data_IF_373137099636
#
_entry.id   IF_373137099636
#
_cell.length_a   1.000
_cell.length_b   1.000
_cell.length_c   1.000
_cell.angle_alpha   90.00
_cell.angle_beta   90.00
_cell.angle_gamma   90.00
#
_symmetry.space_group_name_H-M   'P 1'
#
loop_
_entity.id
_entity.type
_entity.pdbx_description
1 polymer ?
#
# COMPACT_ATOMS: atom_id res chain seq x y z
N UNK A 1 13.36 -13.20 0.70
CA UNK A 1 13.66 -13.35 2.08
C UNK A 1 13.82 -11.96 2.63
N UNK A 2 15.02 -10.95 1.92
CA UNK A 2 15.69 -9.55 2.52
C UNK A 2 14.12 -8.54 2.22
N UNK A 3 13.35 -8.62 0.54
CA UNK A 3 12.54 -7.59 0.56
C UNK A 3 11.26 -8.02 1.34
N UNK A 4 10.74 -8.91 1.90
CA UNK A 4 9.79 -9.42 2.75
C UNK A 4 10.33 -8.89 4.72
N UNK A 5 11.09 -8.91 4.93
CA UNK A 5 11.71 -8.82 5.81
C UNK A 5 12.10 -7.05 6.07
N UNK A 6 12.29 -6.37 4.70
CA UNK A 6 12.43 -4.99 4.80
C UNK A 6 11.10 -4.15 5.00
N UNK A 7 9.85 -4.82 3.85
CA UNK A 7 8.37 -4.60 3.99
C UNK A 7 8.13 -5.01 5.59
N UNK A 8 8.46 -5.76 6.40
CA UNK A 8 8.12 -6.20 7.96
C UNK A 8 8.80 -5.30 8.85
N UNK A 9 9.76 -4.89 8.45
CA UNK A 9 10.64 -3.82 9.32
C UNK A 9 9.95 -2.08 9.33
N UNK A 10 10.00 -1.81 7.98
CA UNK A 10 9.25 -0.48 7.45
C UNK A 10 8.12 -0.19 8.36
N UNK A 11 6.76 -1.28 8.01
CA UNK A 11 5.85 -1.44 8.58
C UNK A 11 5.75 -0.92 10.16
N UNK A 12 6.69 -1.75 10.53
CA UNK A 12 6.63 -1.99 11.98
C UNK A 12 8.04 -0.61 12.97
N UNK A 13 8.34 0.13 12.03
CA UNK A 13 9.24 0.82 12.33
C UNK A 13 8.29 2.24 12.18
N UNK A 14 6.87 1.98 11.20
CA UNK A 14 6.13 3.45 10.93
C UNK A 14 4.89 3.04 11.80
N UNK A 15 4.43 2.16 12.51
CA UNK A 15 3.97 1.91 13.67
C UNK A 15 3.75 2.18 15.35
N UNK A 16 5.72 2.16 15.08
CA UNK A 16 6.26 2.71 16.47
C UNK A 16 6.54 3.95 16.31
N UNK A 17 6.86 4.63 15.53
CA UNK A 17 7.09 5.99 15.33
C UNK A 17 5.27 6.96 15.85
N UNK A 18 4.52 6.27 14.87
CA UNK A 18 2.89 6.50 15.28
C UNK A 18 2.62 7.01 16.94
N UNK A 19 2.66 5.64 17.58
CA UNK A 19 2.92 5.13 18.37
C UNK A 19 3.77 6.33 19.36
N UNK A 20 5.43 6.44 19.22
CA UNK A 20 5.92 7.17 20.02
C UNK A 20 5.17 8.63 20.25
N UNK A 21 5.27 9.24 18.90
CA UNK A 21 4.96 10.45 18.79
C UNK A 21 3.34 10.90 19.03
N UNK A 22 2.95 10.01 19.74
CA UNK A 22 1.59 9.98 20.44
C UNK A 22 0.10 10.61 19.52
N UNK A 23 0.38 10.75 18.24
CA UNK A 23 0.26 10.95 16.43
C UNK A 23 -1.32 10.43 16.23
N UNK A 24 -1.72 9.71 17.26
CA UNK A 24 -3.00 9.02 17.11
C UNK A 24 -3.91 10.46 16.94
N UNK A 25 -4.08 11.35 17.91
CA UNK A 25 -5.19 12.29 18.26
C UNK A 25 -4.81 12.93 16.83
N UNK A 26 -3.81 13.33 16.59
CA UNK A 26 -3.33 14.02 14.66
C UNK A 26 -3.70 13.41 13.63
N UNK A 27 -3.96 12.08 13.66
CA UNK A 27 -4.08 11.19 12.36
C UNK A 27 -5.59 11.08 12.43
N UNK A 28 -6.20 11.05 13.35
CA UNK A 28 -7.58 11.05 13.42
C UNK A 28 -8.01 12.54 13.24
N UNK A 29 -7.75 13.36 13.61
CA UNK A 29 -7.90 14.90 13.39
C UNK A 29 -7.97 15.55 11.75
N UNK A 30 -6.98 15.02 11.21
CA UNK A 30 -6.82 14.72 9.46
C UNK A 30 -7.30 13.37 8.98
N UNK A 31 -8.07 12.94 9.33
CA UNK A 31 -9.37 11.71 8.99
C UNK A 31 -10.47 11.74 9.14
N UNK A 32 -10.73 12.93 9.93
CA UNK A 32 -11.89 13.78 9.59
C UNK A 32 -12.08 15.25 9.14
N UNK A 33 -10.97 16.06 8.32
CA UNK A 33 -10.44 16.91 8.36
C UNK A 33 -11.46 17.02 6.46
N UNK A 34 -12.48 17.42 6.03
CA UNK A 34 -13.39 17.50 4.58
C UNK A 34 -12.18 17.83 3.39
N UNK A 35 -11.08 18.35 3.34
CA UNK A 35 -9.96 18.97 2.29
C UNK A 35 -9.30 17.68 2.09
N UNK A 36 -8.83 16.71 3.22
CA UNK A 36 -8.09 15.51 3.16
C UNK A 36 -9.30 14.63 2.54
N UNK A 37 -10.36 14.43 2.87
CA UNK A 37 -11.53 13.36 2.29
C UNK A 37 -11.50 13.71 0.76
N UNK A 38 -11.70 14.55 0.59
CA UNK A 38 -12.11 15.14 -0.64
C UNK A 38 -10.63 14.80 -1.88
N UNK A 39 -9.30 15.02 -1.43
CA UNK A 39 -8.52 14.57 -1.89
C UNK A 39 -7.47 13.26 -1.94
N UNK A 40 -8.39 12.49 -0.98
CA UNK A 40 -8.43 10.96 -0.94
C UNK A 40 -9.38 10.29 -2.18
N UNK A 41 -10.35 11.18 -2.21
CA UNK A 41 -11.48 10.52 -2.78
C UNK A 41 -10.86 10.46 -4.33
N UNK A 42 -10.54 11.90 -4.91
CA UNK A 42 -10.27 12.26 -6.30
C UNK A 42 -8.91 11.53 -6.31
N UNK A 43 -8.62 10.89 -5.99
CA UNK A 43 -7.03 10.13 -5.72
C UNK A 43 -7.43 8.46 -6.19
N UNK A 44 -8.41 8.04 -5.41
CA UNK A 44 -8.89 7.34 -5.44
C UNK A 44 -9.94 6.86 -7.00
N UNK A 45 -10.46 7.84 -7.12
CA UNK A 45 -10.74 7.85 -8.40
C UNK A 45 -10.06 7.60 -9.32
N UNK A 46 -9.03 8.50 -9.59
CA UNK A 46 -7.85 8.47 -10.40
C UNK A 46 -7.46 6.89 -10.51
N UNK A 47 -7.10 6.68 -9.69
CA UNK A 47 -6.90 5.13 -9.20
C UNK A 47 -8.00 3.97 -10.45
N UNK A 48 -8.83 4.26 -9.92
CA UNK A 48 -9.55 3.43 -10.17
C UNK A 48 -9.74 3.51 -11.52
N UNK A 49 -10.21 4.53 -12.22
CA UNK A 49 -10.34 4.68 -13.41
C UNK A 49 -8.95 4.07 -14.21
N UNK A 50 -7.95 4.36 -13.53
CA UNK A 50 -6.39 3.62 -14.42
C UNK A 50 -6.49 2.50 -14.18
N UNK A 51 -7.03 1.38 -13.25
CA UNK A 51 -7.01 -0.17 -12.99
C UNK A 51 -8.57 -0.44 -14.32
N UNK A 52 -9.56 0.71 -14.52
CA UNK A 52 -10.21 -0.27 -15.46
C UNK A 52 -10.13 0.12 -16.89
N UNK A 53 -8.21 0.57 -17.19
CA UNK A 53 -7.93 0.50 -18.15
C UNK A 53 -8.50 1.74 -19.06
N UNK A 54 -8.76 2.75 -18.52
CA UNK A 54 -9.18 3.89 -19.36
C UNK A 54 -8.10 4.86 -19.39
N UNK A 55 -6.97 5.06 -18.70
CA UNK A 55 -5.86 5.01 -19.28
C UNK A 55 -4.66 4.63 -18.62
N UNK A 56 -3.31 4.31 -18.87
CA UNK A 56 -2.38 3.54 -18.53
C UNK A 56 -1.52 4.54 -17.61
N UNK A 57 -0.79 4.72 -16.55
CA UNK A 57 -0.20 5.75 -15.90
C UNK A 57 1.15 4.70 -16.70
N UNK A 58 1.99 5.24 -17.65
CA UNK A 58 2.73 5.23 -18.00
C UNK A 58 3.73 6.52 -17.46
N UNK A 59 4.74 6.31 -16.82
CA UNK A 59 5.88 7.15 -16.31
C UNK A 59 6.64 6.98 -17.62
N UNK A 60 7.18 7.85 -18.09
CA UNK A 60 8.33 8.23 -19.23
C UNK A 60 9.29 7.21 -19.17
N UNK A 61 9.41 6.31 -20.19
CA UNK A 61 10.60 5.84 -20.04
C UNK A 61 12.29 5.84 -19.40
N UNK A 62 12.49 7.12 -19.85
CA UNK A 62 13.63 7.55 -19.13
C UNK A 62 13.47 7.95 -17.67
N UNK A 63 12.22 7.97 -16.74
CA UNK A 63 12.22 8.07 -15.66
C UNK A 63 12.57 6.17 -15.09
N UNK A 64 11.77 5.81 -16.04
CA UNK A 64 11.78 3.44 -15.81
C UNK A 64 13.36 3.44 -15.94
N UNK A 65 13.72 4.08 -16.41
CA UNK A 65 15.41 3.95 -16.63
C UNK A 65 16.55 4.16 -15.70
N UNK A 66 15.88 5.11 -16.01
CA UNK A 66 16.74 5.72 -14.02
C UNK A 66 16.81 5.00 -13.22
N UNK A 67 15.39 4.92 -12.97
CA UNK A 67 14.91 4.05 -11.36
C UNK A 67 15.66 2.76 -11.49
N UNK A 68 15.69 2.23 -12.62
CA UNK A 68 16.17 0.67 -13.16
C UNK A 68 17.82 0.59 -12.91
N UNK A 69 18.43 2.01 -13.67
CA UNK A 69 19.76 1.82 -13.57
C UNK A 69 20.07 2.03 -12.07
N UNK A 70 19.35 2.71 -11.45
CA UNK A 70 19.94 2.89 -10.01
C UNK A 70 19.81 1.61 -8.91
N UNK A 71 18.61 0.84 -9.26
CA UNK A 71 18.73 -0.41 -8.85
C UNK A 71 19.36 -1.38 -8.98
N UNK A 72 19.83 -1.29 -10.34
CA UNK A 72 20.78 -2.56 -10.51
C UNK A 72 22.86 -2.08 -9.69
N UNK A 73 22.39 -0.70 -10.10
CA UNK A 73 23.72 -0.44 -9.03
C UNK A 73 23.70 -0.31 -8.00
N UNK A 74 22.45 -0.29 -7.11
CA UNK A 74 22.13 0.01 -5.40
C UNK A 74 22.42 -1.40 -4.88
N UNK A 75 22.27 -2.89 -5.71
CA UNK A 75 21.96 -4.01 -4.28
C UNK A 75 21.09 -3.92 -3.22
N UNK A 76 21.59 -3.44 -2.36
CA UNK A 76 20.65 -3.72 -0.61
C UNK A 76 19.71 -2.51 -0.91
N UNK A 77 20.46 -1.43 -1.13
CA UNK A 77 19.54 -0.34 -0.90
C UNK A 77 18.89 0.27 -1.94
N UNK A 78 18.73 -0.75 -2.96
CA UNK A 78 17.76 -0.91 -4.11
C UNK A 78 16.64 -1.60 -4.14
N UNK A 79 17.01 -2.40 -3.51
CA UNK A 79 15.54 -3.43 -2.90
C UNK A 79 14.83 -2.23 -1.55
N UNK A 80 15.66 -1.97 -0.79
CA UNK A 80 14.66 -1.35 0.40
C UNK A 80 14.41 -0.49 -0.19
N UNK A 81 14.68 0.42 -1.35
CA UNK A 81 14.09 1.53 -2.13
C UNK A 81 12.40 1.16 -2.40
N UNK A 82 12.75 0.25 -3.05
CA UNK A 82 11.60 -0.42 -3.87
C UNK A 82 10.70 -0.56 -3.08
N UNK A 83 11.19 -1.26 -1.56
CA UNK A 83 10.23 -1.97 -0.87
C UNK A 83 9.88 -0.67 -0.10
N UNK A 84 10.25 0.22 0.42
CA UNK A 84 9.87 1.62 0.80
C UNK A 84 8.78 2.25 -0.21
N UNK A 85 8.98 2.66 -1.25
CA UNK A 85 7.74 2.98 -2.24
C UNK A 85 6.84 1.92 -2.25
N UNK A 86 6.63 0.86 -2.29
CA UNK A 86 5.51 0.01 -2.42
C UNK A 86 4.55 -0.15 -1.01
N UNK A 87 5.49 0.05 -0.23
CA UNK A 87 5.23 0.33 1.64
C UNK A 87 4.29 1.64 1.44
N UNK A 88 4.22 2.35 0.92
CA UNK A 88 4.02 4.01 0.79
C UNK A 88 3.06 3.63 0.18
N UNK A 89 2.85 3.47 -0.82
CA UNK A 89 1.72 3.44 -2.23
C UNK A 89 0.93 2.26 -1.15
N UNK A 90 0.73 1.43 -0.97
CA UNK A 90 0.83 0.37 -0.18
C UNK A 90 -0.47 0.89 1.03
N UNK A 91 0.33 1.81 2.01
CA UNK A 91 -0.22 2.63 3.32
C UNK A 91 -0.84 3.85 2.86
N UNK A 92 -0.92 4.51 1.54
CA UNK A 92 -1.71 5.41 0.86
C UNK A 92 -3.38 4.54 0.58
N UNK A 93 -3.57 3.63 0.33
CA UNK A 93 -4.98 3.05 0.40
C UNK A 93 -5.17 2.24 1.36
N UNK A 94 -4.72 1.92 2.30
CA UNK A 94 -4.86 0.87 3.14
C UNK A 94 -5.04 1.75 4.64
N UNK A 95 -4.07 3.45 4.27
CA UNK A 95 -4.46 4.29 5.43
C UNK A 95 -5.38 4.54 6.39
N UNK A 96 -6.64 4.56 6.16
CA UNK A 96 -7.73 5.13 6.41
C UNK A 96 -8.19 3.94 7.31
N UNK A 97 -7.51 2.51 6.90
CA UNK A 97 -8.45 1.43 7.64
C UNK A 97 -7.15 1.00 8.57
N UNK A 98 -6.16 1.02 8.54
CA UNK A 98 -4.83 1.30 9.30
C UNK A 98 -5.29 2.39 10.03
N UNK A 99 -5.42 3.49 9.96
CA UNK A 99 -5.83 4.81 11.01
C UNK A 99 -6.98 4.54 12.13
N UNK A 100 -8.58 3.86 11.07
CA UNK A 100 -9.19 3.43 12.48
C UNK A 100 -8.50 2.58 13.55
N UNK A 101 -7.97 1.20 13.36
CA UNK A 101 -7.90 0.36 13.77
C UNK A 101 -6.48 0.86 14.45
N UNK A 102 -5.48 1.61 14.34
CA UNK A 102 -4.26 2.50 15.45
C UNK A 102 -5.79 3.13 16.63
N UNK A 103 -6.11 4.16 16.04
CA UNK A 103 -7.24 4.75 17.47
C UNK A 103 -8.05 3.88 17.94
N UNK A 104 -8.60 2.98 17.56
CA UNK A 104 -9.41 2.08 18.11
C UNK A 104 -8.46 1.42 19.04
N UNK A 105 -7.34 0.76 18.62
CA UNK A 105 -6.22 0.42 19.09
C UNK A 105 -4.92 0.95 20.68
N UNK A 106 -5.41 2.31 20.18
CA UNK A 106 -4.93 3.71 21.16
C UNK A 106 -5.85 3.90 21.93
N UNK A 107 -7.21 3.86 21.53
CA UNK A 107 -8.19 4.10 22.79
C UNK A 107 -7.76 3.09 23.75
N UNK A 108 -7.53 1.81 23.67
CA UNK A 108 -7.86 0.70 24.75
C UNK A 108 -6.76 0.21 25.47
N UNK A 109 -5.16 0.81 24.92
CA UNK A 109 -4.10 0.95 25.35
C UNK A 109 -3.70 -0.53 25.31
N UNK A 110 -2.45 -0.41 24.71
CA UNK A 110 -1.81 -1.65 24.87
C UNK A 110 -0.93 -2.20 23.31
N UNK A 111 -0.67 -3.33 23.67
CA UNK A 111 0.81 -3.96 22.57
C UNK A 111 -0.31 -4.18 21.40
N UNK A 112 -1.96 -4.11 20.88
CA UNK A 112 -2.46 -4.40 20.15
C UNK A 112 -2.51 -3.44 18.86
N UNK A 113 -1.65 -2.63 18.82
CA UNK A 113 -1.65 -1.76 17.33
C UNK A 113 0.15 -2.21 17.15
N UNK A 114 0.82 -2.93 17.68
CA UNK A 114 2.04 -3.20 16.95
C UNK A 114 2.00 -4.94 16.91
N UNK A 115 0.74 -5.66 17.37
CA UNK A 115 0.48 -6.97 16.83
C UNK A 115 -0.12 -6.79 15.44
N UNK A 116 -1.23 -5.89 15.35
CA UNK A 116 -2.04 -5.57 13.83
C UNK A 116 -1.26 -5.23 13.07
N UNK A 117 0.07 -4.25 13.28
CA UNK A 117 0.79 -3.60 12.18
C UNK A 117 1.67 -4.81 11.48
N UNK A 118 2.43 -5.30 12.84
CA UNK A 118 3.34 -6.68 12.05
C UNK A 118 2.21 -8.08 11.51
N UNK A 119 1.42 -8.10 11.97
CA UNK A 119 0.48 -8.81 10.95
C UNK A 119 -0.25 -8.55 9.43
N UNK A 120 -0.14 -6.99 9.45
CA UNK A 120 -0.73 -6.61 8.19
C UNK A 120 0.85 -6.62 7.40
N UNK A 121 1.68 -6.08 7.94
CA UNK A 121 2.95 -6.38 7.26
C UNK A 121 3.30 -8.14 6.58
N UNK A 122 3.31 -8.67 7.61
CA UNK A 122 3.69 -10.26 7.56
C UNK A 122 2.44 -10.80 6.60
N UNK A 123 0.72 -10.52 6.47
CA UNK A 123 -0.06 -10.79 5.31
C UNK A 123 0.82 -10.01 3.69
N UNK A 124 1.31 -8.64 3.75
CA UNK A 124 1.78 -8.27 3.09
C UNK A 124 2.78 -8.90 2.36
N UNK A 125 4.24 -9.34 2.88
CA UNK A 125 5.23 -9.99 3.11
C UNK A 125 5.34 -11.84 2.46
N UNK A 126 3.92 -12.20 2.67
CA UNK A 126 4.12 -13.97 2.55
C UNK A 126 3.43 -14.21 1.00
N UNK A 127 2.69 -13.21 0.18
CA UNK A 127 2.51 -13.74 -0.79
C UNK A 127 3.85 -13.27 -1.80
N UNK A 128 4.07 -11.89 -1.63
CA UNK A 128 5.31 -11.67 -2.20
C UNK A 128 6.86 -12.27 -2.14
N UNK A 129 6.94 -12.88 -1.05
CA UNK A 129 8.27 -13.47 -0.89
C UNK A 129 8.18 -14.96 -0.95
N UNK A 130 6.78 -15.81 -1.12
CA UNK A 130 6.38 -17.17 -2.03
C UNK A 130 6.53 -16.50 -3.57
N UNK A 131 5.97 -15.55 -4.27
CA UNK A 131 6.37 -15.43 -5.66
C UNK A 131 7.69 -15.11 -5.95
N UNK A 132 8.70 -14.45 -5.23
CA UNK A 132 9.92 -14.40 -5.27
C UNK A 132 10.65 -15.75 -4.66
N UNK A 133 10.14 -16.52 -4.08
CA UNK A 133 10.74 -17.93 -3.95
C UNK A 133 10.54 -18.90 -5.05
N UNK A 134 9.17 -18.77 -5.98
CA UNK A 134 9.36 -19.88 -6.70
C UNK A 134 8.65 -18.90 -8.04
N UNK A 135 9.84 -18.44 -8.88
CA UNK A 135 9.41 -17.88 -10.21
C UNK A 135 9.18 -18.08 -11.31
N UNK A 136 9.33 -19.66 -11.28
CA UNK A 136 8.59 -20.54 -12.35
C UNK A 136 7.15 -20.77 -12.25
N UNK A 137 6.17 -20.34 -10.87
CA UNK A 137 5.30 -20.18 -10.59
C UNK A 137 4.80 -19.39 -11.75
N UNK A 138 5.03 -18.42 -11.41
CA UNK A 138 4.60 -16.74 -12.04
C UNK A 138 4.54 -17.06 -13.89
N UNK A 139 5.47 -17.67 -14.37
CA UNK A 139 6.25 -17.91 -15.53
C UNK A 139 4.87 -19.51 -16.01
N UNK A 140 4.43 -20.37 -15.23
CA UNK A 140 3.14 -21.27 -15.87
C UNK A 140 2.15 -20.46 -15.26
N UNK A 141 1.58 -19.84 -14.91
CA UNK A 141 0.72 -18.94 -14.74
C UNK A 141 -0.16 -18.41 -16.24
N UNK A 142 -1.19 -18.86 -16.77
CA UNK A 142 -1.58 -18.58 -18.21
C UNK A 142 -1.48 -16.91 -18.10
N UNK A 143 -0.74 -16.56 -19.40
CA UNK A 143 -0.26 -15.01 -19.40
C UNK A 143 -1.21 -14.78 -20.14
N UNK A 144 -2.65 -15.41 -20.22
CA UNK A 144 -4.35 -15.12 -20.46
C UNK A 144 -4.22 -13.95 -19.66
N UNK A 145 -4.41 -12.90 -20.59
CA UNK A 145 -4.58 -11.39 -19.64
C UNK A 145 -5.99 -11.28 -19.06
N UNK A 146 -6.93 -12.46 -19.05
CA UNK A 146 -8.34 -12.63 -19.06
C UNK A 146 -8.61 -12.42 -17.36
N UNK A 147 -7.99 -13.14 -16.88
CA UNK A 147 -7.71 -13.20 -15.37
C UNK A 147 -7.50 -12.24 -14.38
N UNK A 148 -6.47 -11.62 -15.38
CA UNK A 148 -5.57 -10.39 -14.31
C UNK A 148 -6.99 -9.43 -14.74
N UNK A 149 -7.16 -9.11 -15.60
CA UNK A 149 -8.25 -7.86 -16.07
C UNK A 149 -9.29 -8.06 -15.31
N UNK A 150 -9.77 -9.01 -15.17
CA UNK A 150 -10.54 -9.33 -14.57
C UNK A 150 -10.57 -9.18 -12.93
N UNK A 151 -9.42 -9.21 -12.12
CA UNK A 151 -9.05 -8.94 -11.16
C UNK A 151 -8.64 -7.13 -11.10
N UNK A 152 -8.33 -7.18 -11.64
CA UNK A 152 -8.04 -5.46 -11.77
C UNK A 152 -9.26 -4.60 -11.93
N UNK A 153 -10.24 -5.38 -12.51
CA UNK A 153 -11.77 -4.23 -12.72
C UNK A 153 -13.09 -4.73 -11.00
N UNK A 154 -12.43 -5.57 -10.74
CA UNK A 154 -12.85 -5.83 -9.67
C UNK A 154 -12.21 -5.00 -8.32
N UNK A 155 -10.99 -5.00 -7.93
CA UNK A 155 -10.33 -4.13 -7.55
C UNK A 155 -10.70 -2.77 -7.90
N UNK A 156 -10.93 -1.88 -9.25
CA UNK A 156 -11.37 -0.74 -9.48
C UNK A 156 -12.83 -0.76 -8.83
N UNK A 157 -13.63 -1.53 -8.88
CA UNK A 157 -15.18 -1.30 -8.01
C UNK A 157 -14.68 -1.46 -6.73
N UNK A 158 -14.12 -1.83 -6.62
CA UNK A 158 -13.69 -1.90 -4.48
C UNK A 158 -13.56 -0.68 -4.22
N UNK A 159 -12.41 -0.19 -4.85
CA UNK A 159 -11.89 1.50 -4.65
C UNK A 159 -12.93 2.36 -4.55
N UNK A 160 -13.56 2.34 -5.72
CA UNK A 160 -14.88 3.36 -6.13
C UNK A 160 -15.64 3.15 -4.77
N UNK A 161 -15.78 1.84 -4.33
CA UNK A 161 -16.94 1.73 -3.45
C UNK A 161 -16.17 2.21 -1.85
N UNK A 162 -15.02 2.77 -2.08
CA UNK A 162 -13.81 2.89 -0.87
C UNK A 162 -13.88 4.47 -1.11
N UNK A 163 -14.01 4.89 -2.63
CA UNK A 163 -13.94 6.41 -2.51
C UNK A 163 -15.84 7.12 -2.42
N UNK A 164 -16.59 6.12 -2.47
CA UNK A 164 -17.77 6.91 -2.07
C UNK A 164 -18.02 6.96 -0.77
N UNK A 165 -17.38 5.96 0.15
CA UNK A 165 -17.59 5.90 1.29
C UNK A 165 -16.63 6.94 2.73
N UNK A 166 -15.54 7.72 1.77
CA UNK A 166 -14.35 8.78 1.85
C UNK A 166 -15.64 10.36 1.25
N UNK A 167 -16.07 10.38 0.60
CA UNK A 167 -17.34 11.16 0.25
C UNK A 167 -18.19 11.71 0.98
N UNK A 168 -19.08 10.55 1.90
CA UNK A 168 -20.07 10.09 2.91
C UNK A 168 -19.28 10.88 4.33
N UNK A 169 -18.10 10.63 4.40
CA UNK A 169 -17.42 11.41 5.46
C UNK A 169 -17.00 12.81 5.28
N UNK A 170 -17.38 13.37 4.05
CA UNK A 170 -16.34 14.65 3.89
C UNK A 170 -18.17 15.27 3.77
#
# INVERSE_FOLDING_TARGET
AIYGLSIIGIYVILGGVVMATGSASKLNEMSTNPWFNIAFFVLLIVFAVSFMGAFEIRLPSSWINKADEKADKGGFIGIFFMALVLALVSFSCTGPIVGTLLVEAASEGGIAPMIGMFGFGLALALPFTLFAAFPGWLNSMPKSGGWLNTVKVVLGFLELALAFKFLSNA
#
